data_IF_313310253864
#
_entry.id   IF_313310253864
#
_cell.length_a   1.000
_cell.length_b   1.000
_cell.length_c   1.000
_cell.angle_alpha   90.00
_cell.angle_beta   90.00
_cell.angle_gamma   90.00
#
_symmetry.space_group_name_H-M   'P 1'
#
loop_
_entity.id
_entity.type
_entity.pdbx_description
1 polymer ?
#
# COMPACT_ATOMS: atom_id res chain seq x y z
N UNK A 1 -6.41 -10.47 -20.16
CA UNK A 1 -5.82 -10.44 -18.88
C UNK A 1 -7.20 -10.13 -18.24
N UNK A 2 -7.44 -11.64 -17.03
CA UNK A 2 -8.04 -11.58 -16.17
C UNK A 2 -8.40 -10.57 -14.89
N UNK A 3 -9.05 -9.60 -15.56
CA UNK A 3 -9.25 -8.32 -13.96
C UNK A 3 -9.24 -9.11 -12.71
N UNK A 4 -9.22 -10.06 -12.30
CA UNK A 4 -10.01 -10.82 -10.93
C UNK A 4 -8.92 -12.04 -10.61
N UNK A 5 -7.40 -11.50 -11.51
CA UNK A 5 -6.65 -12.28 -10.70
C UNK A 5 -6.24 -11.89 -9.53
N UNK A 6 -6.24 -13.08 -8.60
CA UNK A 6 -5.69 -12.31 -7.32
C UNK A 6 -3.92 -11.93 -7.19
N UNK A 7 -2.84 -12.03 -7.98
CA UNK A 7 -1.61 -12.04 -8.42
C UNK A 7 -1.70 -10.77 -9.22
N UNK A 8 -3.24 -9.93 -9.65
CA UNK A 8 -3.26 -8.50 -9.89
C UNK A 8 -2.36 -7.82 -8.98
N UNK A 9 -1.67 -6.78 -9.17
CA UNK A 9 -0.76 -5.25 -8.73
C UNK A 9 -1.61 -4.54 -8.88
N UNK A 10 -1.83 -3.89 -7.50
CA UNK A 10 -3.04 -2.92 -6.79
C UNK A 10 -1.52 -1.89 -7.11
N UNK A 11 -1.57 -0.31 -7.89
CA UNK A 11 -0.86 0.49 -7.92
C UNK A 11 -1.38 2.05 -6.64
N UNK A 12 -0.32 2.21 -6.49
CA UNK A 12 -0.77 3.67 -5.38
C UNK A 12 -0.18 5.28 -6.19
N UNK A 13 -1.16 5.97 -6.28
CA UNK A 13 -0.52 7.52 -6.42
C UNK A 13 -1.61 8.19 -6.58
N UNK A 14 -1.02 9.67 -6.31
CA UNK A 14 -1.96 10.65 -6.12
C UNK A 14 -2.90 10.79 -7.23
N UNK A 15 -3.77 11.75 -7.54
CA UNK A 15 -4.60 11.83 -8.72
C UNK A 15 -4.65 13.43 -9.28
N UNK A 16 -5.09 13.74 -10.84
CA UNK A 16 -4.82 15.19 -10.73
C UNK A 16 -5.81 15.03 -12.15
N UNK A 17 -6.30 15.94 -12.27
CA UNK A 17 -7.63 16.55 -13.52
C UNK A 17 -6.58 17.01 -14.84
N UNK A 18 -6.86 15.93 -16.04
CA UNK A 18 -6.17 17.24 -16.88
C UNK A 18 -7.85 16.86 -18.07
N UNK A 19 -8.27 18.21 -18.18
CA UNK A 19 -9.56 18.53 -18.84
C UNK A 19 -10.51 17.85 -17.99
N UNK A 20 -11.46 16.88 -18.49
CA UNK A 20 -12.54 16.11 -17.43
C UNK A 20 -11.69 14.55 -17.21
N UNK A 21 -10.40 14.51 -17.09
CA UNK A 21 -10.21 13.17 -17.03
C UNK A 21 -9.39 13.18 -16.24
N UNK A 22 -9.25 12.49 -14.71
CA UNK A 22 -8.56 11.92 -13.79
C UNK A 22 -7.61 10.81 -14.04
N UNK A 23 -6.42 11.13 -13.92
CA UNK A 23 -5.20 10.66 -14.40
C UNK A 23 -4.06 10.51 -12.90
N UNK A 24 -3.79 9.74 -13.17
CA UNK A 24 -2.41 8.92 -12.56
C UNK A 24 -1.33 10.31 -12.06
N UNK A 25 -0.82 10.46 -11.25
CA UNK A 25 0.51 11.84 -10.77
C UNK A 25 1.13 10.95 -9.56
N UNK A 26 2.32 11.48 -9.57
CA UNK A 26 3.33 11.17 -8.99
C UNK A 26 3.60 12.09 -7.91
N UNK A 27 4.13 13.44 -8.48
CA UNK A 27 4.57 13.97 -7.94
C UNK A 27 6.10 15.02 -8.42
N UNK A 28 6.31 15.70 -8.29
CA UNK A 28 8.19 15.81 -8.73
C UNK A 28 8.94 15.92 -7.36
N UNK A 29 8.62 15.55 -6.00
CA UNK A 29 9.20 15.50 -5.02
C UNK A 29 9.86 16.28 -4.15
N UNK A 30 9.39 18.01 -4.21
CA UNK A 30 9.36 19.17 -3.55
C UNK A 30 8.25 19.04 -2.41
N UNK A 31 8.12 20.00 -1.10
CA UNK A 31 7.56 20.07 -0.65
C UNK A 31 6.10 20.16 -0.55
N UNK A 32 5.62 20.58 -1.63
CA UNK A 32 4.31 21.30 -1.65
C UNK A 32 3.97 20.21 -2.68
N UNK A 33 4.86 19.47 -3.26
CA UNK A 33 4.35 18.27 -4.32
C UNK A 33 5.19 16.85 -4.53
N UNK A 34 4.96 16.19 -3.14
CA UNK A 34 5.62 15.12 -2.75
C UNK A 34 5.71 13.94 -3.56
N UNK A 35 6.85 13.59 -4.09
CA UNK A 35 6.80 12.24 -4.49
C UNK A 35 6.13 11.33 -4.05
N UNK A 36 4.82 10.53 -4.61
CA UNK A 36 4.58 9.55 -3.75
C UNK A 36 4.07 7.95 -4.74
N UNK A 37 4.53 7.22 -4.20
CA UNK A 37 3.99 5.39 -5.11
C UNK A 37 3.81 4.62 -4.14
N UNK A 38 3.14 3.54 -4.69
CA UNK A 38 2.93 2.68 -3.65
C UNK A 38 2.79 1.10 -4.66
N UNK A 39 2.48 0.40 -3.94
CA UNK A 39 2.29 -1.19 -4.66
C UNK A 39 1.75 -1.82 -3.59
N UNK A 40 1.09 -3.09 -4.10
CA UNK A 40 0.66 -4.43 -3.45
C UNK A 40 -0.12 -5.40 -4.22
N UNK A 41 -0.43 -6.48 -4.01
CA UNK A 41 -1.76 -6.99 -4.85
C UNK A 41 -2.44 -7.71 -4.21
N UNK A 42 -3.43 -7.91 -4.66
CA UNK A 42 -4.79 -8.44 -4.29
C UNK A 42 -4.57 -9.96 -3.12
N UNK A 43 -3.67 -10.63 -3.70
CA UNK A 43 -3.44 -11.99 -2.96
C UNK A 43 -2.27 -11.51 -1.61
N UNK A 44 -1.91 -10.68 -1.32
CA UNK A 44 -1.55 -10.30 -0.26
C UNK A 44 -2.34 -9.46 0.13
N UNK A 45 -3.48 -8.73 0.34
CA UNK A 45 -4.48 -8.12 0.63
C UNK A 45 -5.55 -9.38 1.53
N UNK A 46 -5.57 -10.40 1.13
CA UNK A 46 -6.75 -11.71 0.93
C UNK A 46 -6.40 -12.15 2.12
N UNK A 47 -5.19 -12.48 1.96
CA UNK A 47 -4.26 -13.43 2.97
C UNK A 47 -4.18 -12.75 4.15
N UNK A 48 -4.27 -11.08 4.35
CA UNK A 48 -4.27 -10.39 5.51
C UNK A 48 -5.90 -10.68 5.82
N UNK A 49 -6.71 -10.34 5.25
CA UNK A 49 -8.16 -10.29 5.47
C UNK A 49 -8.44 -12.23 6.36
N UNK A 50 -7.96 -12.81 5.40
CA UNK A 50 -8.14 -14.77 6.22
C UNK A 50 -7.77 -14.76 8.10
N UNK A 51 -6.20 -13.97 7.87
CA UNK A 51 -5.99 -13.57 8.93
C UNK A 51 -6.50 -12.75 10.22
N UNK A 52 -7.26 -11.75 9.80
CA UNK A 52 -7.86 -10.98 10.66
C UNK A 52 -9.26 -11.68 10.86
N UNK A 53 -9.95 -12.46 10.04
CA UNK A 53 -11.19 -13.73 10.23
C UNK A 53 -11.11 -14.16 11.72
N UNK A 54 -9.35 -14.59 11.70
CA UNK A 54 -9.07 -15.73 12.78
C UNK A 54 -9.21 -15.32 14.64
N UNK A 55 -10.40 -15.35 15.08
CA UNK A 55 -10.36 -14.61 16.50
C UNK A 55 -9.43 -15.10 17.47
N UNK A 56 -8.79 -15.84 17.20
CA UNK A 56 -7.51 -16.36 18.19
C UNK A 56 -6.55 -15.72 17.71
N UNK A 57 -5.98 -14.73 16.78
CA UNK A 57 -4.67 -14.23 16.20
C UNK A 57 -4.79 -12.82 16.66
N UNK A 58 -3.59 -12.31 16.96
CA UNK A 58 -3.53 -10.96 17.12
C UNK A 58 -2.20 -10.81 16.29
N UNK A 59 -2.40 -9.38 15.16
CA UNK A 59 -1.56 -9.19 14.10
C UNK A 59 -0.99 -7.69 14.68
N UNK A 60 -0.14 -8.11 14.56
CA UNK A 60 1.14 -6.60 14.82
C UNK A 60 1.24 -5.96 13.38
N UNK A 61 1.02 -4.32 12.87
CA UNK A 61 1.16 -3.89 12.06
C UNK A 61 2.79 -3.24 12.20
N UNK A 62 3.23 -3.19 11.07
CA UNK A 62 4.78 -2.96 11.07
C UNK A 62 4.87 -2.19 10.16
N UNK A 63 5.86 -0.41 10.54
CA UNK A 63 6.08 0.15 9.20
C UNK A 63 7.80 0.27 9.02
N UNK A 64 8.49 -0.17 8.29
CA UNK A 64 9.68 0.00 8.57
C UNK A 64 10.60 0.66 6.69
N UNK A 65 11.11 1.47 7.14
CA UNK A 65 11.64 2.49 6.09
C UNK A 65 12.99 2.31 5.93
N UNK A 66 13.86 1.81 4.86
CA UNK A 66 14.99 1.85 4.41
C UNK A 66 15.37 2.70 3.49
N UNK A 67 16.81 2.83 3.62
CA UNK A 67 17.38 4.31 2.58
C UNK A 67 18.30 2.97 2.27
N UNK A 68 18.85 1.89 2.12
CA UNK A 68 19.59 1.27 1.46
C UNK A 68 19.60 0.67 0.34
N UNK A 69 18.36 1.03 -0.77
CA UNK A 69 17.75 0.28 -1.17
C UNK A 69 18.22 1.39 -2.52
N UNK A 70 19.16 1.38 -3.52
CA UNK A 70 19.26 2.13 -4.57
C UNK A 70 19.61 3.68 -4.81
N UNK A 71 20.98 4.12 -5.84
CA UNK A 71 20.97 5.15 -6.22
C UNK A 71 20.34 6.07 -5.84
N UNK A 72 18.75 6.10 -6.15
CA UNK A 72 17.88 7.14 -5.94
C UNK A 72 18.15 7.96 -4.50
N UNK A 73 17.87 8.73 -3.89
CA UNK A 73 17.99 9.32 -2.22
C UNK A 73 16.48 9.23 -1.88
N UNK A 74 15.89 8.35 -2.16
CA UNK A 74 14.17 8.27 -1.57
C UNK A 74 14.01 7.30 -0.55
N UNK A 75 13.38 7.24 0.66
CA UNK A 75 13.22 6.26 1.45
C UNK A 75 12.23 5.45 0.61
N UNK A 76 12.34 3.73 1.30
CA UNK A 76 10.96 2.98 1.14
C UNK A 76 10.77 2.67 2.13
N UNK A 77 9.94 2.46 2.35
CA UNK A 77 8.61 2.52 3.58
C UNK A 77 7.97 0.63 2.78
N UNK A 78 8.07 -0.28 3.91
CA UNK A 78 7.67 -1.59 3.54
C UNK A 78 6.17 -1.63 5.00
N UNK A 79 5.25 -1.39 4.59
CA UNK A 79 3.93 -1.86 5.77
C UNK A 79 3.49 -3.21 5.33
N UNK A 80 3.98 -3.86 6.81
CA UNK A 80 3.89 -5.54 7.05
C UNK A 80 3.24 -5.30 8.11
N UNK A 81 2.60 -6.79 8.34
CA UNK A 81 1.83 -7.24 9.42
C UNK A 81 2.71 -8.73 9.88
N UNK A 82 2.56 -9.15 11.28
CA UNK A 82 3.24 -10.23 12.00
C UNK A 82 2.08 -11.19 12.62
N UNK A 83 2.17 -12.28 12.76
CA UNK A 83 1.76 -13.03 13.33
C UNK A 83 1.94 -13.58 14.83
N UNK A 84 1.29 -13.97 15.60
CA UNK A 84 2.00 -14.41 16.78
C UNK A 84 3.10 -15.32 17.04
N UNK A 85 3.62 -15.92 15.30
CA UNK A 85 4.58 -16.83 15.31
C UNK A 85 5.72 -16.17 15.51
N UNK A 86 5.57 -14.70 14.96
CA UNK A 86 6.96 -13.83 14.36
C UNK A 86 7.23 -13.59 12.82
N UNK A 87 5.96 -14.61 12.09
CA UNK A 87 6.14 -14.60 10.71
C UNK A 87 6.32 -13.22 10.20
N UNK A 88 6.27 -13.04 9.47
CA UNK A 88 6.21 -10.96 8.93
C UNK A 88 5.74 -11.34 7.25
N UNK A 89 4.89 -11.01 7.08
CA UNK A 89 3.99 -10.51 6.00
C UNK A 89 4.00 -9.00 5.34
N UNK A 90 4.80 -8.92 4.12
CA UNK A 90 4.49 -8.03 3.06
C UNK A 90 2.68 -7.64 3.30
N UNK A 91 2.31 -6.14 3.55
CA UNK A 91 1.33 -5.68 3.37
C UNK A 91 0.80 -4.65 1.84
N UNK A 92 1.95 -3.76 1.90
CA UNK A 92 2.38 -3.39 0.68
C UNK A 92 3.75 -2.03 0.65
N UNK A 93 4.67 -1.75 -0.64
CA UNK A 93 5.57 -1.48 -0.73
C UNK A 93 5.07 0.25 -1.35
N UNK A 94 5.91 1.09 -0.42
CA UNK A 94 5.88 2.51 -1.16
C UNK A 94 7.28 3.70 -1.10
N UNK A 95 7.12 3.92 -1.95
CA UNK A 95 8.46 4.74 -2.31
C UNK A 95 7.74 6.48 -2.09
N UNK A 96 8.42 7.05 -1.07
CA UNK A 96 7.90 8.87 -0.67
C UNK A 96 9.03 9.71 -0.64
N UNK A 97 9.29 10.59 -1.67
CA UNK A 97 10.46 11.35 -1.39
C UNK A 97 10.53 12.10 -0.07
N UNK A 98 9.48 11.93 0.77
CA UNK A 98 9.42 12.46 2.15
C UNK A 98 9.14 11.60 2.89
N UNK A 99 9.67 11.56 4.72
CA UNK A 99 9.00 10.92 5.45
C UNK A 99 8.31 11.86 6.59
N UNK A 100 7.40 12.79 6.46
CA UNK A 100 6.69 13.37 7.00
C UNK A 100 5.40 12.61 7.10
N UNK A 101 4.67 13.14 8.27
CA UNK A 101 3.93 12.61 8.44
C UNK A 101 2.53 12.68 7.96
N UNK A 102 2.51 13.31 6.65
CA UNK A 102 1.52 13.03 5.81
C UNK A 102 1.57 12.31 4.81
N UNK A 103 2.92 11.72 4.14
CA UNK A 103 3.30 10.76 3.34
C UNK A 103 2.92 9.30 4.43
N UNK A 104 3.44 9.31 5.26
CA UNK A 104 3.26 7.89 6.40
C UNK A 104 1.91 7.62 6.24
N UNK A 105 0.71 8.94 6.71
CA UNK A 105 -0.56 8.72 6.68
C UNK A 105 -0.74 8.53 5.58
N UNK A 106 -0.51 9.12 3.94
CA UNK A 106 -1.16 8.55 2.57
C UNK A 106 -0.83 6.91 2.31
N UNK A 107 0.49 6.36 2.70
CA UNK A 107 1.19 5.22 2.72
C UNK A 107 -0.05 4.07 3.46
N UNK A 108 -0.63 4.31 4.62
CA UNK A 108 -1.22 3.55 5.62
C UNK A 108 -2.81 3.89 4.59
N UNK A 109 -3.16 4.83 4.36
CA UNK A 109 -4.58 4.79 3.85
C UNK A 109 -4.55 4.40 2.40
N UNK A 110 -3.95 4.43 1.51
CA UNK A 110 -3.49 3.40 0.66
C UNK A 110 -3.78 1.85 0.55
N UNK A 111 -3.31 1.58 1.50
CA UNK A 111 -3.43 -0.04 1.71
C UNK A 111 -4.60 0.09 2.37
N UNK A 112 -5.07 0.73 3.75
CA UNK A 112 -6.95 0.20 4.08
C UNK A 112 -7.63 0.93 2.85
N UNK A 113 -7.43 1.40 2.19
CA UNK A 113 -8.75 2.05 1.18
C UNK A 113 -8.43 0.35 0.44
N UNK A 114 -7.57 0.12 -0.55
CA UNK A 114 -7.52 -1.59 -1.21
C UNK A 114 -7.67 -2.28 -0.40
N UNK A 115 -8.00 -2.47 0.99
CA UNK A 115 -8.10 -3.71 1.83
C UNK A 115 -10.15 -3.54 1.53
N UNK A 116 -10.31 -2.30 2.08
CA UNK A 116 -11.89 -2.49 1.74
C UNK A 116 -12.42 -2.61 0.70
N UNK A 117 -11.94 -2.33 -0.46
CA UNK A 117 -12.74 -2.34 -1.58
C UNK A 117 -12.77 -3.60 -1.91
N UNK A 118 -11.25 -4.31 -1.66
CA UNK A 118 -11.21 -6.13 -1.75
C UNK A 118 -11.99 -6.75 -1.13
N UNK A 119 -13.16 -6.15 0.12
CA UNK A 119 -13.67 -6.95 0.61
C UNK A 119 -15.43 -6.39 0.43
N UNK A 120 -15.76 -5.12 -0.47
CA UNK A 120 -16.82 -4.84 -1.11
C UNK A 120 -16.70 -5.73 -2.14
N UNK A 121 -15.65 -5.89 -3.10
CA UNK A 121 -16.11 -6.74 -4.35
C UNK A 121 -16.03 -8.34 -3.81
N UNK A 122 -15.75 -8.55 -2.85
CA UNK A 122 -15.97 -9.84 -2.40
C UNK A 122 -17.07 -10.36 -1.84
N UNK A 123 -17.89 -9.54 -1.22
CA UNK A 123 -19.54 -9.66 -0.59
C UNK A 123 -20.50 -9.39 -1.50
N UNK A 124 -20.23 -8.48 -3.22
CA UNK A 124 -21.25 -8.79 -4.25
C UNK A 124 -21.60 -9.95 -5.39
N UNK A 125 -20.48 -10.79 -4.69
CA UNK A 125 -20.38 -12.26 -5.56
C UNK A 125 -20.06 -13.58 -4.65
#
# INVERSE_FOLDING_TARGET
MNENSPEQVVYFSDTTDVGDVVVARVGVGTEVDPFRVGLTCYQILQVYLDVQQQTSTTTVLHLITTFKVVRQRYPVTVIGYSDKCGHRFPFGYFFTSRRKKLDMAWCIRSVKRATIDLVKFSSQN
#
